data_IF_303344612857
#
_entry.id   IF_303344612857
#
_cell.length_a   1.000
_cell.length_b   1.000
_cell.length_c   1.000
_cell.angle_alpha   90.00
_cell.angle_beta   90.00
_cell.angle_gamma   90.00
#
_symmetry.space_group_name_H-M   'P 1'
#
loop_
_entity.id
_entity.type
_entity.pdbx_description
1 polymer ?
#
# COMPACT_ATOMS: atom_id res chain seq x y z
N UNK A 1 37.60 -23.19 3.77
CA UNK A 1 36.41 -22.40 3.55
C UNK A 1 36.28 -22.87 2.32
N UNK A 2 36.22 -24.50 1.20
CA UNK A 2 36.26 -24.96 0.78
C UNK A 2 35.15 -24.26 -0.67
N UNK A 3 35.64 -23.83 -1.76
CA UNK A 3 34.87 -23.24 -2.65
C UNK A 3 33.65 -24.70 -3.23
N UNK A 4 32.67 -24.15 -3.12
CA UNK A 4 31.62 -24.84 -3.53
C UNK A 4 31.83 -25.14 -5.14
N UNK A 5 32.14 -26.94 -5.46
CA UNK A 5 32.23 -27.46 -6.81
C UNK A 5 31.22 -26.83 -7.80
N UNK A 6 30.96 -25.96 -8.46
CA UNK A 6 29.95 -25.92 -9.78
C UNK A 6 29.68 -26.77 -10.49
N UNK A 7 28.58 -27.57 -10.10
CA UNK A 7 27.88 -28.43 -10.87
C UNK A 7 27.90 -27.91 -12.10
N UNK A 8 28.48 -29.13 -13.26
CA UNK A 8 28.83 -28.65 -14.60
C UNK A 8 26.83 -29.65 -15.33
N UNK A 9 26.05 -28.71 -15.53
CA UNK A 9 24.68 -29.51 -15.97
C UNK A 9 24.87 -29.51 -17.38
N UNK A 10 24.95 -30.15 -18.16
CA UNK A 10 24.02 -29.76 -19.99
C UNK A 10 23.02 -30.07 -20.39
N UNK A 11 22.09 -30.81 -19.12
CA UNK A 11 20.73 -30.96 -19.10
C UNK A 11 19.97 -30.15 -19.87
N UNK A 12 18.69 -30.05 -20.78
CA UNK A 12 17.96 -29.22 -21.06
C UNK A 12 16.74 -28.88 -20.05
N UNK A 13 17.10 -27.76 -19.75
CA UNK A 13 15.67 -27.36 -18.68
C UNK A 13 14.35 -26.99 -19.56
N UNK A 14 13.43 -27.49 -19.80
CA UNK A 14 12.15 -26.39 -20.06
C UNK A 14 11.47 -26.02 -19.47
N UNK A 15 11.61 -24.19 -20.18
CA UNK A 15 11.21 -22.94 -19.38
C UNK A 15 9.10 -23.06 -19.07
N UNK A 16 8.58 -23.63 -19.93
CA UNK A 16 7.11 -24.20 -19.69
C UNK A 16 6.94 -25.41 -20.04
N UNK A 17 5.57 -25.20 -19.58
CA UNK A 17 4.67 -26.46 -20.09
C UNK A 17 3.53 -26.25 -20.70
N UNK A 18 2.90 -27.25 -21.07
CA UNK A 18 1.42 -26.71 -21.77
C UNK A 18 0.13 -26.30 -20.98
N UNK A 19 0.48 -26.62 -19.63
CA UNK A 19 -0.75 -26.75 -19.01
C UNK A 19 -1.20 -25.33 -18.21
N UNK A 20 -2.72 -25.06 -18.95
CA UNK A 20 -3.13 -23.92 -18.60
C UNK A 20 -3.48 -23.74 -17.17
N UNK A 21 -3.29 -22.46 -16.73
CA UNK A 21 -3.62 -22.01 -15.32
C UNK A 21 -4.78 -21.70 -14.68
N UNK A 22 -5.79 -22.86 -13.76
CA UNK A 22 -7.18 -22.04 -13.62
C UNK A 22 -7.22 -20.46 -13.24
N UNK A 23 -8.13 -20.00 -13.40
CA UNK A 23 -8.48 -18.55 -13.31
C UNK A 23 -8.33 -17.73 -11.94
N UNK A 24 -8.66 -18.40 -11.22
CA UNK A 24 -8.63 -18.77 -10.02
C UNK A 24 -6.94 -18.71 -9.39
N UNK A 25 -5.99 -19.13 -9.52
CA UNK A 25 -4.53 -19.11 -9.30
C UNK A 25 -3.90 -17.99 -10.00
N UNK A 26 -4.20 -17.71 -11.21
CA UNK A 26 -3.88 -16.75 -12.22
C UNK A 26 -4.13 -14.97 -11.25
N UNK A 27 -5.16 -15.16 -10.98
CA UNK A 27 -6.00 -13.61 -10.34
C UNK A 27 -5.49 -13.70 -8.81
N UNK A 28 -5.08 -14.17 -8.13
CA UNK A 28 -4.56 -14.59 -6.41
C UNK A 28 -2.84 -13.87 -7.06
N UNK A 29 -2.31 -14.91 -7.79
CA UNK A 29 -0.59 -14.57 -8.30
C UNK A 29 -0.63 -13.15 -8.89
N UNK A 30 -1.88 -12.37 -9.50
CA UNK A 30 -1.53 -10.84 -9.89
C UNK A 30 -1.58 -10.14 -9.02
N UNK A 31 -2.23 -10.61 -7.59
CA UNK A 31 -2.09 -9.93 -6.56
C UNK A 31 -1.30 -10.16 -5.86
N UNK A 32 -1.05 -10.54 -5.40
CA UNK A 32 0.03 -11.28 -4.37
C UNK A 32 1.44 -10.77 -4.66
N UNK A 33 1.73 -10.75 -5.61
CA UNK A 33 2.97 -10.40 -6.24
C UNK A 33 3.53 -9.10 -6.11
N UNK A 34 2.49 -7.76 -6.50
CA UNK A 34 3.26 -6.60 -6.48
C UNK A 34 2.76 -6.30 -4.68
N UNK A 35 1.97 -7.23 -3.98
CA UNK A 35 1.81 -7.07 -2.94
C UNK A 35 3.25 -7.50 -2.07
N UNK A 36 3.52 -8.68 -2.42
CA UNK A 36 5.09 -8.79 -1.65
C UNK A 36 6.01 -8.13 -2.14
N UNK A 37 5.88 -7.64 -3.17
CA UNK A 37 7.25 -6.87 -3.61
C UNK A 37 7.31 -5.33 -2.89
N UNK A 38 6.20 -4.98 -3.15
CA UNK A 38 5.71 -3.86 -1.97
C UNK A 38 6.41 -4.33 -0.19
N UNK A 39 5.96 -5.44 -0.05
CA UNK A 39 6.16 -5.75 1.36
C UNK A 39 8.06 -5.59 1.68
N UNK A 40 8.09 -6.20 0.84
CA UNK A 40 9.49 -6.57 0.87
C UNK A 40 10.50 -4.86 0.76
N UNK A 41 10.25 -4.24 0.14
CA UNK A 41 10.61 -2.60 -0.63
C UNK A 41 10.38 -2.18 0.94
N UNK A 42 9.11 -2.13 1.17
CA UNK A 42 8.91 -1.54 2.54
C UNK A 42 9.68 -1.74 3.86
N UNK A 43 10.03 -3.35 3.99
CA UNK A 43 10.96 -3.77 5.08
C UNK A 43 12.74 -3.67 4.26
N UNK A 44 12.54 -2.49 3.93
CA UNK A 44 14.27 -3.30 2.89
C UNK A 44 14.83 -4.41 3.03
N UNK A 45 14.15 -5.23 2.35
CA UNK A 45 14.39 -6.47 2.16
C UNK A 45 15.02 -7.00 0.83
N UNK A 46 16.11 -7.29 0.37
CA UNK A 46 16.37 -7.50 -1.05
C UNK A 46 15.81 -8.99 -1.14
N UNK A 47 15.41 -8.74 -2.14
CA UNK A 47 14.72 -10.36 -2.44
C UNK A 47 13.60 -10.36 -3.60
N UNK A 48 13.95 -11.02 -4.58
CA UNK A 48 12.81 -11.06 -5.75
C UNK A 48 11.80 -11.91 -5.36
N UNK A 49 10.33 -11.32 -6.17
CA UNK A 49 9.11 -12.01 -5.62
C UNK A 49 9.04 -12.28 -7.28
N UNK A 50 8.34 -13.62 -7.57
CA UNK A 50 7.63 -13.64 -9.05
C UNK A 50 6.45 -15.11 -8.30
N UNK A 51 6.36 -15.42 -9.50
CA UNK A 51 5.30 -17.04 -9.29
C UNK A 51 5.36 -17.46 -11.17
N UNK A 52 4.79 -18.44 -10.89
CA UNK A 52 4.73 -19.51 -11.94
C UNK A 52 6.31 -20.00 -12.88
N UNK A 53 7.26 -19.76 -12.20
CA UNK A 53 8.39 -20.13 -12.88
C UNK A 53 9.09 -21.39 -12.35
N UNK A 54 9.50 -22.23 -13.27
CA UNK A 54 9.95 -23.41 -12.72
C UNK A 54 11.02 -23.62 -11.97
N UNK A 55 10.93 -24.68 -11.14
CA UNK A 55 12.03 -24.52 -9.92
C UNK A 55 13.07 -25.79 -10.26
N UNK A 56 13.81 -26.13 -10.91
CA UNK A 56 14.55 -27.60 -11.11
C UNK A 56 15.45 -27.93 -9.33
N UNK A 57 15.36 -29.09 -8.75
CA UNK A 57 15.90 -28.92 -7.33
C UNK A 57 16.79 -30.45 -7.30
N UNK A 58 17.06 -31.36 -9.09
CA UNK A 58 17.60 -32.33 -8.95
C UNK A 58 18.42 -32.23 -10.10
N UNK A 59 19.90 -31.73 -9.94
CA UNK A 59 20.62 -31.62 -11.12
C UNK A 59 20.70 -33.15 -12.10
N UNK A 60 20.65 -32.48 -13.39
CA UNK A 60 20.56 -34.06 -14.80
C UNK A 60 19.54 -34.67 -14.26
N UNK A 61 18.06 -34.27 -13.75
CA UNK A 61 17.11 -34.43 -13.55
C UNK A 61 15.69 -33.60 -13.65
N UNK A 62 15.59 -33.33 -15.34
CA UNK A 62 14.48 -32.32 -15.71
C UNK A 62 12.86 -32.82 -15.33
N UNK A 63 12.62 -33.55 -14.41
CA UNK A 63 11.37 -34.13 -13.87
C UNK A 63 11.24 -33.85 -12.32
N UNK A 64 12.18 -33.37 -12.11
CA UNK A 64 12.16 -33.12 -10.76
C UNK A 64 12.03 -31.49 -10.92
N UNK A 65 10.52 -30.97 -10.98
CA UNK A 65 10.33 -29.40 -10.95
C UNK A 65 9.39 -29.33 -10.36
N UNK A 66 9.31 -27.97 -9.95
CA UNK A 66 7.71 -27.44 -9.49
C UNK A 66 8.00 -26.08 -10.00
N UNK A 67 6.99 -25.49 -10.18
CA UNK A 67 6.61 -24.03 -10.37
C UNK A 67 5.16 -23.41 -9.15
N UNK A 68 6.05 -22.68 -8.29
CA UNK A 68 5.29 -22.17 -7.15
C UNK A 68 4.45 -21.17 -8.18
N UNK A 69 2.58 -21.24 -7.76
CA UNK A 69 2.42 -19.86 -7.54
C UNK A 69 2.80 -18.78 -7.25
N UNK A 70 2.86 -18.63 -6.14
CA UNK A 70 3.82 -17.45 -5.58
C UNK A 70 5.19 -17.73 -4.42
N UNK A 71 5.89 -17.39 -5.37
CA UNK A 71 7.55 -17.35 -4.14
C UNK A 71 8.34 -15.99 -4.24
N UNK A 72 9.01 -16.25 -2.67
CA UNK A 72 10.18 -15.11 -2.61
C UNK A 72 11.62 -15.83 -2.55
N UNK A 73 12.64 -14.86 -3.01
CA UNK A 73 14.30 -15.64 -3.47
C UNK A 73 14.62 -14.27 -2.38
N UNK A 74 15.70 -14.81 -1.38
CA UNK A 74 16.29 -14.04 -0.51
C UNK A 74 17.32 -13.06 -1.21
N UNK A 75 18.41 -12.36 -1.72
CA UNK A 75 19.58 -12.04 -1.63
C UNK A 75 19.49 -12.02 -2.83
N UNK A 76 18.12 -11.39 -4.17
CA UNK A 76 18.28 -11.36 -5.52
C UNK A 76 17.32 -10.29 -5.31
N UNK A 77 18.18 -9.34 -6.58
CA UNK A 77 17.36 -7.71 -6.18
C UNK A 77 16.49 -7.69 -7.56
N UNK A 78 15.19 -6.98 -6.93
CA UNK A 78 14.00 -6.77 -7.65
C UNK A 78 14.22 -6.58 -9.42
N UNK A 79 15.43 -5.99 -9.55
CA UNK A 79 15.85 -5.40 -10.60
C UNK A 79 16.85 -6.59 -11.43
N UNK A 80 17.12 -7.73 -10.98
CA UNK A 80 17.94 -8.17 -11.72
C UNK A 80 17.55 -8.84 -12.97
N UNK A 81 18.50 -9.34 -14.21
CA UNK A 81 17.77 -9.92 -15.19
C UNK A 81 16.79 -10.88 -14.78
N UNK A 82 15.90 -10.97 -15.61
CA UNK A 82 14.24 -12.30 -15.88
C UNK A 82 15.35 -13.31 -16.00
N UNK A 83 15.21 -14.37 -15.45
CA UNK A 83 15.63 -15.95 -15.46
C UNK A 83 14.87 -16.57 -15.78
N UNK A 84 14.97 -17.59 -16.78
CA UNK A 84 13.73 -18.25 -17.38
C UNK A 84 13.33 -19.30 -16.29
N UNK A 85 14.47 -20.18 -15.55
CA UNK A 85 14.22 -20.96 -14.48
C UNK A 85 15.14 -20.92 -13.48
N UNK A 86 14.80 -21.34 -12.33
CA UNK A 86 15.23 -21.30 -11.31
C UNK A 86 16.04 -22.84 -11.18
N UNK A 87 17.26 -23.15 -10.41
CA UNK A 87 18.33 -23.97 -10.52
C UNK A 87 18.74 -24.05 -8.93
N UNK A 88 18.11 -24.84 -8.03
CA UNK A 88 18.81 -25.11 -6.54
C UNK A 88 20.26 -25.09 -6.10
N UNK A 89 20.60 -26.08 -7.15
CA UNK A 89 22.29 -25.31 -6.96
C UNK A 89 23.40 -24.65 -7.27
N UNK A 90 22.59 -23.53 -7.91
CA UNK A 90 22.63 -21.96 -8.04
C UNK A 90 22.84 -21.44 -7.20
N UNK A 91 22.95 -22.03 -6.02
CA UNK A 91 22.38 -21.10 -4.34
C UNK A 91 21.40 -20.77 -4.39
N UNK A 92 20.29 -20.67 -5.28
CA UNK A 92 18.91 -20.00 -4.64
C UNK A 92 18.43 -21.14 -4.52
N UNK A 93 17.20 -20.82 -3.19
CA UNK A 93 16.39 -21.08 -2.81
C UNK A 93 15.01 -20.24 -2.47
N UNK A 94 14.00 -20.91 -2.45
CA UNK A 94 12.73 -20.25 -1.95
C UNK A 94 12.87 -19.87 -0.21
N UNK A 95 12.73 -18.52 -0.34
CA UNK A 95 12.26 -18.17 1.27
C UNK A 95 11.20 -18.47 1.83
N UNK A 96 10.46 -18.18 0.89
CA UNK A 96 8.22 -18.51 0.91
C UNK A 96 8.46 -19.08 -0.48
N UNK A 97 7.20 -19.65 -0.12
CA UNK A 97 6.48 -20.03 -1.23
C UNK A 97 4.93 -20.42 -0.92
N UNK A 98 4.05 -19.98 -1.60
CA UNK A 98 2.55 -20.46 -1.72
C UNK A 98 2.15 -21.26 -2.66
N UNK A 99 1.58 -21.90 -2.91
CA UNK A 99 0.52 -23.06 -3.17
C UNK A 99 -0.85 -23.14 -3.74
N UNK A 100 -1.51 -22.73 -4.35
CA UNK A 100 -2.79 -22.70 -4.52
C UNK A 100 -3.47 -24.16 -5.13
N UNK A 101 -4.04 -24.58 -4.21
CA UNK A 101 -4.69 -26.21 -4.63
C UNK A 101 -5.55 -25.87 -5.43
N UNK A 102 -4.92 -26.99 -6.86
CA UNK A 102 -5.93 -27.01 -7.81
C UNK A 102 -7.26 -28.51 -7.39
N UNK A 103 -7.45 -29.02 -8.40
CA UNK A 103 -8.95 -29.98 -8.32
C UNK A 103 -8.27 -30.93 -8.26
N UNK A 104 -6.80 -31.30 -8.64
CA UNK A 104 -5.76 -32.25 -8.07
C UNK A 104 -5.20 -32.35 -6.54
N UNK A 105 -6.21 -32.12 -5.35
CA UNK A 105 -5.51 -31.24 -4.40
C UNK A 105 -4.48 -32.87 -3.63
N UNK A 106 -4.26 -33.91 -4.83
CA UNK A 106 -4.03 -35.02 -3.60
C UNK A 106 -1.98 -34.24 -4.21
N UNK A 107 -1.82 -33.97 -5.30
CA UNK A 107 -0.60 -33.60 -5.41
C UNK A 107 -0.14 -32.21 -4.72
N UNK A 108 -1.13 -31.36 -4.80
CA UNK A 108 -0.41 -29.88 -3.71
C UNK A 108 -0.51 -30.63 -2.35
N UNK A 109 -1.25 -31.21 -1.54
CA UNK A 109 -1.12 -31.58 -0.28
C UNK A 109 0.00 -32.59 0.16
N UNK A 110 0.37 -33.58 -0.67
CA UNK A 110 1.36 -34.64 -0.68
C UNK A 110 2.49 -34.45 -1.25
N UNK A 111 2.72 -33.91 -2.80
CA UNK A 111 3.66 -34.39 -3.21
C UNK A 111 4.51 -32.68 -2.73
N UNK A 112 3.73 -31.70 -3.18
CA UNK A 112 4.57 -29.88 -2.76
C UNK A 112 5.02 -30.16 -1.73
N UNK A 113 4.85 -30.66 -0.36
CA UNK A 113 5.80 -30.49 0.57
C UNK A 113 7.43 -31.06 0.35
N UNK A 114 6.96 -32.42 -0.02
CA UNK A 114 8.41 -33.31 -0.36
C UNK A 114 9.12 -32.11 -1.52
N UNK A 115 8.73 -31.70 -2.69
CA UNK A 115 9.41 -30.80 -3.42
C UNK A 115 9.76 -29.72 -3.12
N UNK A 116 9.50 -29.34 -2.09
CA UNK A 116 10.13 -27.68 -1.26
C UNK A 116 10.70 -28.50 0.15
N UNK A 117 10.68 -29.27 0.56
CA UNK A 117 11.65 -29.53 1.29
C UNK A 117 13.11 -30.60 0.86
N UNK A 118 13.17 -30.94 -0.31
CA UNK A 118 14.24 -30.50 -1.33
C UNK A 118 14.43 -29.78 -2.09
N UNK A 119 13.98 -28.46 -2.11
CA UNK A 119 14.52 -27.63 -2.57
C UNK A 119 15.10 -26.70 -1.35
N UNK A 120 14.95 -27.27 -0.31
CA UNK A 120 15.46 -26.56 0.84
C UNK A 120 14.67 -25.23 1.29
N UNK A 121 13.38 -24.85 1.03
CA UNK A 121 12.53 -24.38 1.21
C UNK A 121 12.71 -23.76 2.72
N UNK A 122 12.07 -22.47 2.77
CA UNK A 122 12.16 -21.92 4.29
C UNK A 122 10.79 -22.10 5.04
N UNK A 123 9.94 -21.72 3.84
CA UNK A 123 8.31 -21.49 4.17
C UNK A 123 7.89 -21.67 3.07
N UNK A 124 6.68 -22.79 3.01
CA UNK A 124 5.35 -23.15 2.30
C UNK A 124 4.42 -23.50 2.79
N UNK A 125 3.26 -22.56 2.28
CA UNK A 125 1.74 -21.97 2.54
C UNK A 125 1.18 -22.71 1.63
N UNK A 126 0.10 -23.22 1.96
CA UNK A 126 -0.46 -24.35 0.54
C UNK A 126 -2.13 -24.06 1.02
N UNK A 127 -2.53 -23.13 0.40
CA UNK A 127 -3.98 -22.43 0.15
C UNK A 127 -4.88 -23.29 -0.45
N UNK A 128 -6.01 -23.76 -0.10
CA UNK A 128 -6.89 -24.28 -0.64
C UNK A 128 -8.47 -23.41 -0.58
N UNK A 129 -8.57 -22.69 -1.83
CA UNK A 129 -9.98 -22.30 -2.05
C UNK A 129 -11.45 -23.00 -1.90
N UNK A 130 -10.91 -23.95 -2.39
CA UNK A 130 -12.15 -25.10 -1.72
C UNK A 130 -12.37 -25.93 -1.35
N UNK A 131 -11.41 -25.22 0.44
CA UNK A 131 -12.05 -26.25 1.72
C UNK A 131 -12.89 -25.21 2.05
N UNK A 132 -14.02 -26.00 2.48
CA UNK A 132 -15.16 -25.64 3.54
C UNK A 132 -14.82 -26.04 4.94
N UNK A 133 -15.50 -25.45 6.06
CA UNK A 133 -16.12 -26.10 7.09
C UNK A 133 -16.89 -27.54 7.27
N UNK A 134 -17.10 -27.76 6.01
CA UNK A 134 -17.99 -29.48 6.19
C UNK A 134 -17.41 -30.47 5.40
N UNK A 135 -15.74 -29.82 4.91
CA UNK A 135 -14.79 -30.86 3.98
C UNK A 135 -14.34 -31.45 4.98
N UNK A 136 -14.35 -32.86 4.83
CA UNK A 136 -13.32 -34.11 5.73
C UNK A 136 -11.83 -34.19 5.34
N UNK A 137 -11.56 -33.65 4.07
CA UNK A 137 -10.12 -34.60 3.95
C UNK A 137 -9.04 -32.86 3.31
N UNK A 138 -9.88 -31.69 3.25
CA UNK A 138 -9.26 -30.27 2.88
C UNK A 138 -9.09 -29.72 4.11
N UNK A 139 -8.70 -29.19 4.14
CA UNK A 139 -8.63 -27.94 4.87
C UNK A 139 -7.96 -26.31 4.31
N UNK A 140 -8.07 -25.42 4.62
CA UNK A 140 -7.99 -23.85 3.87
C UNK A 140 -6.27 -23.64 3.84
N UNK A 141 -6.02 -23.95 5.11
CA UNK A 141 -4.51 -23.89 4.95
C UNK A 141 -3.92 -24.63 5.70
N UNK A 142 -2.38 -24.82 5.12
CA UNK A 142 -1.36 -25.39 5.51
C UNK A 142 0.16 -25.13 5.72
N UNK A 143 0.96 -24.56 6.73
CA UNK A 143 2.09 -24.11 6.65
C UNK A 143 3.05 -25.45 7.09
N UNK A 144 4.01 -25.15 6.11
CA UNK A 144 5.53 -26.14 6.37
C UNK A 144 6.53 -25.01 6.58
N UNK A 145 7.60 -25.27 7.34
CA UNK A 145 8.59 -24.94 7.99
C UNK A 145 9.71 -25.38 8.15
N UNK A 146 11.05 -24.81 7.60
CA UNK A 146 12.16 -25.57 7.87
C UNK A 146 12.45 -25.19 9.67
N UNK A 147 12.22 -26.20 10.42
CA UNK A 147 12.42 -26.28 12.05
C UNK A 147 14.13 -26.88 12.23
N UNK A 148 14.83 -26.29 12.82
CA UNK A 148 16.31 -26.70 13.45
C UNK A 148 16.24 -28.06 14.22
N UNK A 149 16.96 -29.45 13.68
CA UNK A 149 16.57 -30.59 14.32
C UNK A 149 15.45 -31.31 14.13
N UNK A 150 14.27 -30.98 12.75
CA UNK A 150 13.04 -31.21 13.06
C UNK A 150 12.88 -31.56 11.15
N UNK A 151 14.17 -30.72 10.95
CA UNK A 151 13.49 -30.88 9.00
C UNK A 151 12.63 -29.92 8.68
N UNK A 152 11.86 -30.10 7.35
CA UNK A 152 10.50 -29.39 6.82
C UNK A 152 9.55 -30.07 7.21
N UNK A 153 8.80 -29.14 7.91
CA UNK A 153 7.38 -29.91 8.95
C UNK A 153 6.02 -29.15 8.92
N UNK A 154 5.49 -29.83 8.77
CA UNK A 154 4.15 -29.24 8.65
C UNK A 154 3.62 -28.62 9.99
N UNK A 155 3.39 -27.28 10.28
CA UNK A 155 3.55 -26.57 11.40
C UNK A 155 2.23 -25.87 12.00
N UNK A 156 1.25 -26.03 10.86
CA UNK A 156 -0.10 -25.12 10.80
C UNK A 156 -1.09 -26.26 10.15
N UNK A 157 -2.49 -26.45 10.30
CA UNK A 157 -3.20 -26.52 9.39
C UNK A 157 -4.96 -26.49 10.08
N UNK A 158 -5.53 -25.66 9.25
CA UNK A 158 -6.70 -24.92 9.64
C UNK A 158 -7.71 -24.09 8.81
N UNK A 159 -8.61 -23.87 9.33
CA UNK A 159 -9.65 -23.41 8.12
C UNK A 159 -9.93 -21.93 8.75
N UNK A 160 -9.26 -20.80 8.90
CA UNK A 160 -9.54 -19.58 9.31
C UNK A 160 -9.68 -18.78 7.81
N UNK A 161 -10.04 -17.48 8.65
CA UNK A 161 -9.99 -16.22 7.26
C UNK A 161 -7.98 -15.67 7.19
N UNK A 162 -7.75 -16.14 7.72
CA UNK A 162 -5.60 -16.04 7.92
C UNK A 162 -4.91 -17.00 8.33
N UNK A 163 -3.47 -16.76 7.39
CA UNK A 163 -2.27 -17.46 8.11
C UNK A 163 -1.19 -16.88 8.53
N UNK A 164 -0.29 -17.01 9.11
CA UNK A 164 0.99 -16.18 9.61
C UNK A 164 1.76 -17.11 8.86
N UNK A 165 2.14 -16.09 7.83
CA UNK A 165 3.38 -16.44 6.89
C UNK A 165 4.92 -15.63 7.68
N UNK A 166 5.73 -16.42 8.60
CA UNK A 166 6.55 -15.88 9.34
C UNK A 166 7.80 -15.72 8.71
N UNK A 167 8.44 -16.23 7.55
CA UNK A 167 9.21 -16.22 6.52
C UNK A 167 8.58 -14.54 5.88
N UNK A 168 8.09 -14.55 5.97
CA UNK A 168 7.62 -13.13 5.66
C UNK A 168 7.29 -11.77 6.44
N UNK A 169 7.08 -12.19 7.59
CA UNK A 169 6.56 -11.40 9.02
C UNK A 169 5.27 -10.59 8.63
N UNK A 170 4.67 -11.37 8.09
CA UNK A 170 3.22 -10.94 7.94
C UNK A 170 2.14 -12.16 7.96
N UNK A 171 0.85 -11.43 7.92
CA UNK A 171 -0.67 -12.38 7.56
C UNK A 171 -1.17 -12.34 6.26
N UNK A 172 -1.32 -13.91 6.19
CA UNK A 172 -1.99 -13.69 4.77
C UNK A 172 -3.57 -13.72 4.83
N UNK A 173 -4.34 -13.33 4.41
CA UNK A 173 -5.69 -13.15 4.58
C UNK A 173 -6.64 -13.48 3.27
N UNK A 174 -7.65 -14.23 3.60
CA UNK A 174 -8.62 -14.54 2.85
C UNK A 174 -9.95 -12.99 2.81
N UNK A 175 -10.18 -12.43 1.97
CA UNK A 175 -10.78 -11.65 1.50
C UNK A 175 -11.75 -11.52 0.36
N UNK A 176 -12.85 -11.59 0.70
CA UNK A 176 -14.35 -12.45 -0.11
C UNK A 176 -14.26 -11.30 -0.95
N UNK A 177 -14.79 -11.31 -2.61
CA UNK A 177 -15.02 -9.97 -3.43
C UNK A 177 -16.21 -10.65 -4.47
N UNK A 178 -17.00 -9.97 -5.38
CA UNK A 178 -17.85 -10.44 -6.25
C UNK A 178 -17.26 -11.22 -7.10
N UNK A 179 -15.89 -11.63 -7.44
CA UNK A 179 -15.42 -12.59 -8.05
C UNK A 179 -14.87 -14.19 -7.28
N UNK A 180 -15.19 -13.99 -5.96
CA UNK A 180 -14.59 -15.20 -4.76
C UNK A 180 -13.30 -14.87 -4.08
N UNK A 181 -12.76 -15.96 -2.89
CA UNK A 181 -11.50 -15.46 -2.30
C UNK A 181 -10.90 -14.76 -3.04
N UNK A 182 -9.84 -13.83 -2.55
CA UNK A 182 -8.72 -13.14 -3.19
C UNK A 182 -8.07 -13.18 -1.69
N UNK A 183 -6.47 -13.46 -1.91
CA UNK A 183 -5.39 -13.52 -0.77
C UNK A 183 -5.10 -12.03 -0.66
N UNK A 184 -4.95 -11.36 0.37
CA UNK A 184 -4.18 -10.03 1.09
C UNK A 184 -2.92 -10.12 1.93
N UNK A 185 -2.45 -9.59 1.82
CA UNK A 185 -1.05 -9.30 3.14
C UNK A 185 -2.21 -8.03 4.17
N UNK A 186 -1.73 -8.99 5.17
CA UNK A 186 -1.75 -8.04 6.64
C UNK A 186 -0.74 -7.75 7.71
N UNK A 187 -0.57 -6.79 7.95
CA UNK A 187 0.09 -6.71 9.17
C UNK A 187 -0.30 -6.28 10.76
N UNK A 188 0.36 -5.97 11.67
CA UNK A 188 -0.47 -6.34 12.92
C UNK A 188 -0.45 -7.37 13.43
N UNK A 189 -0.01 -7.36 14.95
CA UNK A 189 -0.11 -8.83 15.66
C UNK A 189 -1.30 -10.17 15.48
N UNK A 190 -2.23 -9.56 14.85
CA UNK A 190 -3.05 -10.61 14.56
C UNK A 190 -3.36 -10.43 12.86
N UNK A 191 -2.58 -9.35 12.51
CA UNK A 191 -2.99 -9.45 10.84
C UNK A 191 -4.19 -8.81 10.45
N UNK A 192 -4.54 -7.98 11.54
CA UNK A 192 -5.97 -6.94 11.05
C UNK A 192 -5.81 -5.73 10.08
N UNK A 193 -4.29 -5.06 9.98
CA UNK A 193 -4.05 -4.10 9.16
C UNK A 193 -3.44 -4.53 7.63
N UNK A 194 -4.67 -4.72 6.92
CA UNK A 194 -4.52 -4.88 5.83
C UNK A 194 -3.24 -3.81 4.93
N UNK A 195 -2.50 -4.63 4.01
CA UNK A 195 -1.44 -4.21 3.07
C UNK A 195 -2.50 -3.27 2.00
N UNK A 196 -2.15 -1.79 1.99
CA UNK A 196 -3.01 -1.67 0.64
C UNK A 196 -2.36 -1.74 -0.84
N UNK A 197 -3.21 -2.21 -1.60
CA UNK A 197 -2.32 -2.23 -2.61
C UNK A 197 -2.08 -0.70 -3.72
N UNK A 198 -1.60 -0.91 -5.02
CA UNK A 198 -1.29 0.08 -5.17
C UNK A 198 -2.48 0.86 -5.88
N UNK A 199 -3.28 0.37 -6.21
CA UNK A 199 -4.82 1.21 -6.51
C UNK A 199 -5.45 2.02 -5.19
N UNK A 200 -5.32 1.11 -4.37
CA UNK A 200 -5.86 1.69 -2.67
C UNK A 200 -5.28 2.95 -2.65
N UNK A 201 -3.74 2.90 -2.52
CA UNK A 201 -2.56 3.57 -1.98
C UNK A 201 -2.74 4.85 -2.82
N UNK A 202 -2.61 4.77 -4.40
CA UNK A 202 -2.76 5.78 -5.20
C UNK A 202 -4.65 6.39 -5.16
N UNK A 203 -5.59 5.90 -4.71
CA UNK A 203 -6.63 6.19 -4.43
C UNK A 203 -6.78 7.18 -2.74
N UNK A 204 -6.03 6.77 -2.11
CA UNK A 204 -6.09 7.45 -0.48
C UNK A 204 -5.20 8.75 -0.57
N UNK A 205 -4.09 8.69 -1.47
CA UNK A 205 -2.98 9.72 -1.94
C UNK A 205 -3.85 11.01 -3.02
N UNK A 206 -4.78 10.05 -4.12
CA UNK A 206 -5.38 11.42 -4.47
C UNK A 206 -7.02 12.22 -3.32
N UNK A 207 -7.56 11.34 -2.69
CA UNK A 207 -8.36 12.16 -1.32
C UNK A 207 -7.59 12.85 -0.94
N UNK A 208 -6.17 12.62 -0.11
CA UNK A 208 -5.48 13.77 0.69
C UNK A 208 -5.45 15.21 0.04
N UNK A 209 -5.08 15.10 -1.07
CA UNK A 209 -4.46 15.95 -1.99
C UNK A 209 -6.07 16.89 -2.52
N UNK A 210 -7.06 16.06 -2.81
CA UNK A 210 -8.15 16.63 -2.75
C UNK A 210 -9.03 17.75 -1.58
N UNK A 211 -8.67 17.05 -0.56
CA UNK A 211 -9.02 17.80 0.86
C UNK A 211 -8.10 19.11 0.91
N UNK A 212 -6.54 18.66 0.99
CA UNK A 212 -5.83 19.81 1.02
C UNK A 212 -5.83 21.00 -0.33
N UNK A 213 -6.36 20.84 -1.41
CA UNK A 213 -6.85 21.26 -2.31
C UNK A 213 -8.32 22.74 -1.54
N UNK A 214 -9.32 21.18 -1.50
CA UNK A 214 -9.77 22.43 -0.66
C UNK A 214 -10.37 23.05 0.67
N UNK A 215 -8.97 22.74 1.53
CA UNK A 215 -8.84 23.62 2.87
C UNK A 215 -7.61 24.90 1.87
N UNK A 216 -7.11 24.88 1.09
CA UNK A 216 -6.42 26.04 0.61
C UNK A 216 -7.19 27.07 0.18
N UNK A 217 -8.15 26.66 -0.72
CA UNK A 217 -9.24 27.22 -1.54
C UNK A 217 -10.00 27.98 -0.29
N UNK A 218 -10.95 27.14 0.76
CA UNK A 218 -11.46 28.17 1.56
C UNK A 218 -10.52 28.78 2.39
N UNK A 219 -9.36 28.89 2.95
CA UNK A 219 -8.75 29.78 3.33
C UNK A 219 -8.31 31.11 2.58
N UNK A 220 -8.24 31.06 1.37
CA UNK A 220 -8.49 31.83 0.40
C UNK A 220 -9.47 32.65 0.21
N UNK A 221 -10.16 31.91 0.14
CA UNK A 221 -11.70 32.86 0.30
C UNK A 221 -12.04 33.50 1.72
N UNK A 222 -12.17 33.08 2.51
CA UNK A 222 -12.11 33.54 3.86
C UNK A 222 -10.95 34.82 4.38
N UNK A 223 -9.79 34.81 3.19
CA UNK A 223 -8.53 35.81 3.31
C UNK A 223 -9.36 36.79 2.97
N UNK A 224 -9.91 37.08 1.33
CA UNK A 224 -10.54 37.77 0.94
C UNK A 224 -11.60 38.26 1.27
N UNK A 225 -12.36 37.74 1.84
CA UNK A 225 -13.66 38.04 2.66
C UNK A 225 -13.27 39.16 4.16
N UNK A 226 -12.10 38.42 5.06
CA UNK A 226 -11.81 39.29 6.16
C UNK A 226 -10.86 40.39 5.32
N UNK A 227 -10.64 40.51 3.97
CA UNK A 227 -9.60 41.74 3.54
C UNK A 227 -10.84 42.84 2.95
N UNK A 228 -11.98 42.16 2.51
CA UNK A 228 -12.90 43.24 1.90
C UNK A 228 -13.83 43.89 2.99
N UNK A 229 -13.68 43.39 4.49
CA UNK A 229 -14.52 43.65 5.34
C UNK A 229 -13.86 44.98 6.23
N UNK A 230 -12.60 44.17 6.06
CA UNK A 230 -11.79 45.52 6.15
C UNK A 230 -11.47 46.70 5.68
N UNK A 231 -11.66 47.01 4.48
CA UNK A 231 -11.74 47.91 3.81
C UNK A 231 -12.90 48.50 4.09
N UNK A 232 -13.96 47.77 4.01
CA UNK A 232 -15.63 48.64 4.30
C UNK A 232 -15.56 49.02 5.95
N UNK A 233 -14.87 48.85 6.93
CA UNK A 233 -14.23 49.19 8.15
C UNK A 233 -14.07 50.52 8.25
N UNK A 234 -12.69 50.11 7.60
CA UNK A 234 -11.49 51.48 7.24
C UNK A 234 -12.47 52.84 6.76
N UNK A 235 -13.00 52.50 5.73
CA UNK A 235 -13.82 53.41 4.91
C UNK A 235 -14.78 54.12 5.60
N UNK A 236 -15.43 53.07 6.83
CA UNK A 236 -16.68 53.80 7.75
C UNK A 236 -15.90 55.06 8.29
N UNK A 237 -15.05 54.60 8.80
CA UNK A 237 -13.82 55.27 9.88
C UNK A 237 -13.12 56.33 8.85
N UNK A 238 -13.48 56.22 7.98
CA UNK A 238 -12.35 57.39 7.37
C UNK A 238 -13.71 59.01 6.87
N UNK A 239 -15.43 58.21 6.68
CA UNK A 239 -16.38 58.78 6.50
C UNK A 239 -16.69 59.79 7.17
N UNK A 240 -16.69 58.54 8.69
CA UNK A 240 -17.03 59.26 10.07
C UNK A 240 -15.67 60.78 10.65
N UNK A 241 -14.75 60.14 10.11
CA UNK A 241 -13.77 61.59 10.72
C UNK A 241 -13.95 62.47 9.27
N UNK A 242 -14.06 62.30 8.08
CA UNK A 242 -14.61 63.26 7.48
C UNK A 242 -15.79 64.40 7.75
N UNK A 243 -16.74 63.65 8.43
CA UNK A 243 -18.38 64.32 8.54
C UNK A 243 -17.73 65.05 9.96
N UNK A 244 -17.10 64.63 11.07
CA UNK A 244 -16.62 65.53 12.11
C UNK A 244 -15.81 66.65 11.86
N UNK A 245 -14.35 66.54 10.47
CA UNK A 245 -13.88 68.04 10.13
C UNK A 245 -14.72 68.77 9.40
N UNK A 246 -15.51 68.20 8.75
CA UNK A 246 -16.69 69.23 8.14
C UNK A 246 -17.73 70.14 9.32
N UNK A 247 -17.80 69.68 10.19
CA UNK A 247 -18.52 69.73 10.89
C UNK A 247 -18.48 70.69 12.05
N UNK A 248 -16.79 70.12 12.73
CA UNK A 248 -15.99 71.31 13.10
C UNK A 248 -15.74 72.70 12.44
N UNK A 249 -15.46 72.45 11.06
CA UNK A 249 -15.13 73.65 10.44
C UNK A 249 -16.24 74.62 10.09
N UNK A 250 -17.46 73.88 9.90
CA UNK A 250 -18.69 74.63 10.21
C UNK A 250 -19.16 75.49 11.49
N UNK A 251 -18.82 74.78 12.18
CA UNK A 251 -19.10 75.67 13.77
C UNK A 251 -18.09 76.79 14.14
N UNK A 252 -16.66 76.92 13.33
CA UNK A 252 -15.47 77.75 13.67
C UNK A 252 -16.03 78.64 12.39
N UNK A 253 -16.51 78.73 11.28
CA UNK A 253 -17.29 79.45 10.42
C UNK A 253 -18.33 80.46 10.61
N UNK A 254 -19.18 79.53 11.40
CA UNK A 254 -20.45 79.91 11.99
C UNK A 254 -19.98 81.09 13.26
N UNK A 255 -19.30 80.83 13.90
CA UNK A 255 -18.61 81.71 15.27
C UNK A 255 -17.99 82.70 14.96
N UNK A 256 -16.67 82.49 13.78
CA UNK A 256 -16.10 83.90 13.19
C UNK A 256 -17.40 84.73 12.66
N UNK A 257 -17.98 84.23 12.13
CA UNK A 257 -18.99 85.45 11.50
C UNK A 257 -20.22 85.81 12.63
N UNK A 258 -20.24 85.38 13.77
CA UNK A 258 -20.86 85.74 14.48
C UNK A 258 -20.12 86.75 15.22
N UNK A 259 -18.61 86.72 15.16
CA UNK A 259 -17.92 87.66 16.27
C UNK A 259 -17.88 88.78 14.44
N UNK A 260 -17.98 88.82 13.71
CA UNK A 260 -18.37 89.57 12.66
C UNK A 260 -18.64 90.83 13.07
N UNK A 261 -20.15 90.02 12.88
CA UNK A 261 -21.65 90.82 13.07
C UNK A 261 -21.84 91.34 13.85
N UNK A 262 -21.00 90.85 15.05
CA UNK A 262 -21.51 91.88 16.51
C UNK A 262 -20.45 92.75 16.47
N UNK A 263 -19.45 92.82 15.98
CA UNK A 263 -18.37 93.89 15.28
C UNK A 263 -18.68 94.85 14.38
N UNK A 264 -20.21 94.47 13.83
CA UNK A 264 -20.39 95.36 12.92
C UNK A 264 -21.63 96.24 13.59
N UNK A 265 -22.29 95.17 14.49
CA UNK A 265 -23.31 95.69 14.81
C UNK A 265 -23.15 97.35 15.68
N UNK A 266 -21.91 96.81 16.48
CA UNK A 266 -21.36 97.66 17.43
C UNK A 266 -20.38 98.86 16.60
N UNK A 267 -20.56 98.51 15.67
CA UNK A 267 -20.09 99.74 14.76
C UNK A 267 -21.33 101.26 14.68
N UNK A 268 -22.40 100.33 14.24
CA UNK A 268 -23.32 100.73 14.44
C UNK A 268 -24.22 101.51 14.64
N UNK A 269 -23.29 101.83 16.21
CA UNK A 269 -24.16 103.14 17.28
C UNK A 269 -25.51 102.33 17.90
N UNK A 270 -26.19 102.91 18.76
CA UNK A 270 -27.75 102.85 19.11
C UNK A 270 -28.29 103.89 18.04
N UNK A 271 -29.19 103.75 17.47
CA UNK A 271 -30.14 104.66 16.37
C UNK A 271 -30.68 105.03 17.51
N UNK A 272 -30.60 106.73 17.56
CA UNK A 272 -31.52 108.09 18.31
C UNK A 272 -32.27 107.73 17.91
#
# INVERSE_FOLDING_TARGET
MEAAKRITDATTYPESDDMGEHETHFQIAVLLVPLLTALMALRRRVARVGGNQFWYFVAKDPKQVRAPDVYVVDGVSPDAPDRGVWRTWDGHRPAFALEIVSAKWQKDYLEAPEAYAAMRAKEVVVFDPWATARSRRRVRWQVFRRVRGRGFVKVFAGGGDRVEARELGCWIRVVEDSRGPRLRLATGAHGDDLLPTEAEAAAAERLVRQIAEAQAEAERIARVEAEAEAREANARTDAERAAKEAERAARETAEAEVVRLRAELARRGPAS
#
